data_IF_747605330541
#
_entry.id   IF_747605330541
#
_cell.length_a   1.000
_cell.length_b   1.000
_cell.length_c   1.000
_cell.angle_alpha   90.00
_cell.angle_beta   90.00
_cell.angle_gamma   90.00
#
_symmetry.space_group_name_H-M   'P 1'
#
loop_
_entity.id
_entity.type
_entity.pdbx_description
1 polymer ?
#
# COMPACT_ATOMS: atom_id res chain seq x y z
N UNK A 1 -47.01 99.96 -16.93
CA UNK A 1 -46.41 99.28 -15.82
C UNK A 1 -47.19 98.26 -15.51
N UNK A 2 -47.21 96.84 -16.08
CA UNK A 2 -47.27 95.51 -15.24
C UNK A 2 -46.29 94.84 -15.82
N UNK A 3 -45.42 94.03 -14.89
CA UNK A 3 -44.42 93.46 -15.45
C UNK A 3 -45.40 91.97 -15.05
N UNK A 4 -45.45 91.02 -16.33
CA UNK A 4 -45.10 89.64 -16.05
C UNK A 4 -43.92 89.00 -15.43
N UNK A 5 -44.47 88.37 -14.37
CA UNK A 5 -42.85 87.43 -13.81
C UNK A 5 -43.21 86.15 -14.82
N UNK A 6 -41.62 86.06 -14.75
CA UNK A 6 -40.88 84.86 -15.88
C UNK A 6 -41.67 83.17 -15.44
N UNK A 7 -41.46 82.39 -16.57
CA UNK A 7 -42.09 81.27 -16.66
C UNK A 7 -40.70 80.12 -15.87
N UNK A 8 -40.48 79.49 -15.38
CA UNK A 8 -39.04 78.37 -14.94
C UNK A 8 -38.86 77.62 -16.11
N UNK A 9 -37.86 77.60 -16.62
CA UNK A 9 -36.98 76.87 -17.27
C UNK A 9 -37.19 75.69 -17.00
N UNK A 10 -36.55 74.10 -17.77
CA UNK A 10 -36.74 72.89 -17.40
C UNK A 10 -35.32 72.68 -16.89
N UNK A 11 -35.19 71.56 -16.02
CA UNK A 11 -33.92 71.23 -15.26
C UNK A 11 -32.74 70.86 -16.05
N UNK A 12 -31.36 71.29 -15.67
CA UNK A 12 -30.57 70.61 -16.54
C UNK A 12 -29.97 68.79 -16.03
N UNK A 13 -29.09 68.30 -17.10
CA UNK A 13 -29.37 67.17 -16.83
C UNK A 13 -28.11 66.72 -16.17
N UNK A 14 -28.32 65.63 -15.09
CA UNK A 14 -27.44 65.05 -13.78
C UNK A 14 -26.12 64.79 -14.68
N UNK A 15 -25.01 64.88 -13.75
CA UNK A 15 -23.87 64.71 -14.44
C UNK A 15 -23.24 63.85 -13.47
N UNK A 16 -22.71 62.15 -14.49
CA UNK A 16 -22.33 61.40 -13.86
C UNK A 16 -21.55 61.33 -12.83
N UNK A 17 -21.97 60.45 -11.77
CA UNK A 17 -21.18 60.11 -10.49
C UNK A 17 -19.60 59.47 -10.78
N UNK A 18 -18.63 60.87 -10.02
CA UNK A 18 -17.45 61.03 -9.74
C UNK A 18 -17.16 59.25 -8.94
N UNK A 19 -15.87 58.46 -9.96
CA UNK A 19 -15.69 57.22 -9.69
C UNK A 19 -14.70 57.18 -8.62
N UNK A 20 -13.61 58.42 -8.20
CA UNK A 20 -12.50 58.78 -7.42
C UNK A 20 -12.54 58.74 -6.02
N UNK A 21 -13.41 57.95 -5.17
CA UNK A 21 -13.86 57.69 -3.87
C UNK A 21 -14.49 56.47 -3.50
N UNK A 22 -13.00 55.56 -3.63
CA UNK A 22 -13.41 54.16 -3.02
C UNK A 22 -12.03 54.12 -2.03
N UNK A 23 -12.26 54.65 -0.70
CA UNK A 23 -10.90 54.28 0.43
C UNK A 23 -11.31 53.16 0.87
N UNK A 24 -10.10 52.56 1.31
CA UNK A 24 -10.46 51.07 1.82
C UNK A 24 -10.90 50.83 3.25
N UNK A 25 -12.17 50.38 3.10
CA UNK A 25 -13.58 49.97 3.89
C UNK A 25 -12.72 49.08 5.07
N UNK A 26 -12.59 49.36 6.24
CA UNK A 26 -11.89 48.53 7.28
C UNK A 26 -12.51 46.98 7.65
N UNK A 27 -11.71 46.54 7.57
CA UNK A 27 -11.86 45.09 7.61
C UNK A 27 -12.54 44.59 8.60
N UNK A 28 -13.86 43.55 8.74
CA UNK A 28 -14.29 43.35 10.26
C UNK A 28 -13.42 42.57 10.80
N UNK A 29 -13.06 42.93 12.36
CA UNK A 29 -12.43 42.14 13.43
C UNK A 29 -12.84 40.31 13.07
N UNK A 30 -13.64 39.87 12.67
CA UNK A 30 -13.87 38.36 12.44
C UNK A 30 -13.12 37.97 11.17
N UNK A 31 -12.96 38.86 10.57
CA UNK A 31 -12.25 38.35 8.79
C UNK A 31 -10.42 38.25 9.61
N UNK A 32 -10.21 39.46 9.87
CA UNK A 32 -8.64 39.13 10.44
C UNK A 32 -8.68 38.02 11.78
N UNK A 33 -9.43 37.51 12.57
CA UNK A 33 -9.19 36.46 13.50
C UNK A 33 -9.10 35.19 12.75
N UNK A 34 -10.23 35.11 11.59
CA UNK A 34 -10.52 34.28 10.65
C UNK A 34 -8.81 33.89 9.96
N UNK A 35 -8.42 34.59 9.30
CA UNK A 35 -7.26 34.92 8.62
C UNK A 35 -5.80 34.23 9.06
N UNK A 36 -6.04 34.55 10.63
CA UNK A 36 -5.24 34.32 11.55
C UNK A 36 -5.48 32.42 11.87
N UNK A 37 -6.49 32.30 12.03
CA UNK A 37 -6.99 30.85 12.49
C UNK A 37 -6.25 30.12 11.07
N UNK A 38 -6.61 30.62 10.10
CA UNK A 38 -6.30 29.27 8.65
C UNK A 38 -4.96 29.58 9.05
N UNK A 39 -4.12 30.50 8.66
CA UNK A 39 -2.82 30.66 8.61
C UNK A 39 -1.94 30.21 10.02
N UNK A 40 -2.34 29.85 10.97
CA UNK A 40 -2.19 29.14 12.21
C UNK A 40 -2.44 27.75 11.98
N UNK A 41 -3.47 27.34 11.55
CA UNK A 41 -3.35 25.89 10.81
C UNK A 41 -2.63 25.72 9.69
N UNK A 42 -2.50 26.05 8.91
CA UNK A 42 -1.46 26.27 7.44
C UNK A 42 0.00 26.01 8.32
N UNK A 43 0.33 26.71 8.90
CA UNK A 43 1.74 26.75 9.71
C UNK A 43 1.46 25.60 10.85
N UNK A 44 0.78 24.99 11.60
CA UNK A 44 0.94 23.59 12.14
C UNK A 44 0.73 22.39 11.30
N UNK A 45 -0.09 22.46 10.31
CA UNK A 45 0.29 21.45 9.29
C UNK A 45 0.96 21.33 8.74
N UNK A 46 2.28 22.46 8.16
CA UNK A 46 3.47 22.72 7.76
C UNK A 46 4.52 22.19 8.75
N UNK A 47 4.56 22.41 9.84
CA UNK A 47 4.88 21.87 10.90
C UNK A 47 5.13 20.52 11.08
N UNK A 48 4.07 20.08 11.34
CA UNK A 48 3.23 18.65 11.62
C UNK A 48 4.22 17.74 10.75
N UNK A 49 3.78 18.29 9.43
CA UNK A 49 4.50 17.59 8.14
C UNK A 49 5.68 17.41 7.97
N UNK A 50 6.32 18.05 8.27
CA UNK A 50 7.77 18.36 8.66
C UNK A 50 8.36 17.72 9.69
N UNK A 51 7.55 17.72 10.69
CA UNK A 51 8.27 16.73 11.52
C UNK A 51 7.98 15.67 11.76
N UNK A 52 7.23 14.88 10.78
CA UNK A 52 7.02 13.84 10.78
C UNK A 52 7.67 13.20 9.59
N UNK A 53 8.12 14.10 8.52
CA UNK A 53 8.82 13.56 7.58
C UNK A 53 10.96 14.02 8.31
N UNK A 54 10.79 14.70 9.22
CA UNK A 54 12.24 14.31 10.11
C UNK A 54 11.98 13.08 10.11
N UNK A 55 11.01 12.48 11.26
CA UNK A 55 10.89 11.51 12.07
C UNK A 55 11.54 10.04 11.14
N UNK A 56 10.28 9.87 10.10
CA UNK A 56 10.48 9.12 9.08
C UNK A 56 12.18 8.98 8.95
N UNK A 57 12.86 10.47 8.20
CA UNK A 57 14.46 10.39 7.74
C UNK A 57 15.24 9.99 8.72
N UNK A 58 15.00 10.03 10.24
CA UNK A 58 15.72 9.52 11.13
C UNK A 58 15.90 7.66 11.37
N UNK A 59 14.74 7.25 10.94
CA UNK A 59 14.02 6.15 11.00
C UNK A 59 14.85 5.42 9.78
N UNK A 60 14.70 5.82 8.85
CA UNK A 60 15.78 5.56 7.37
C UNK A 60 17.04 5.42 7.48
N UNK A 61 18.08 6.66 8.50
CA UNK A 61 19.13 6.40 8.57
C UNK A 61 19.56 4.94 9.48
N UNK A 62 18.97 4.51 9.93
CA UNK A 62 19.46 3.33 10.83
C UNK A 62 19.55 1.98 9.81
N UNK A 63 18.67 1.95 8.84
CA UNK A 63 18.45 0.53 7.98
C UNK A 63 19.75 1.01 6.90
N UNK A 64 20.27 1.92 6.89
CA UNK A 64 21.55 2.15 5.89
C UNK A 64 22.96 2.00 6.18
N UNK A 65 23.17 1.97 7.32
CA UNK A 65 24.20 1.57 8.64
C UNK A 65 24.23 0.21 8.69
N UNK A 66 23.13 -0.20 8.69
CA UNK A 66 23.41 -1.77 8.92
C UNK A 66 23.30 -2.93 7.20
N UNK A 67 22.94 -2.30 6.95
CA UNK A 67 22.87 -2.32 5.22
C UNK A 67 24.33 -2.32 4.86
N UNK A 68 25.17 -1.32 4.92
CA UNK A 68 26.22 -1.35 4.42
C UNK A 68 27.48 -2.60 4.94
N UNK A 69 27.44 -2.31 6.44
CA UNK A 69 28.56 -3.19 7.17
C UNK A 69 28.17 -4.87 6.88
N UNK A 70 26.95 -4.99 6.70
CA UNK A 70 26.70 -6.48 6.00
C UNK A 70 27.10 -6.65 4.69
N UNK A 71 27.29 -5.81 3.92
CA UNK A 71 27.55 -6.48 2.50
C UNK A 71 28.99 -6.50 2.35
N UNK A 72 29.99 -5.56 3.10
CA UNK A 72 31.43 -5.44 3.39
C UNK A 72 31.73 -7.38 3.66
N UNK A 73 31.34 -7.78 4.79
CA UNK A 73 31.17 -9.26 5.66
C UNK A 73 30.60 -10.46 4.29
N UNK A 74 29.68 -10.18 3.58
CA UNK A 74 29.09 -10.64 2.47
C UNK A 74 30.18 -10.99 1.13
N UNK A 75 31.43 -9.79 1.21
CA UNK A 75 32.15 -9.52 0.21
C UNK A 75 33.19 -10.50 0.75
N UNK A 76 33.56 -10.27 2.01
CA UNK A 76 34.95 -10.97 2.14
C UNK A 76 34.28 -12.66 2.34
N UNK A 77 33.34 -13.05 2.86
CA UNK A 77 32.90 -14.37 2.74
C UNK A 77 32.53 -15.05 0.96
N UNK A 78 32.59 -14.23 -0.06
CA UNK A 78 32.32 -14.94 -1.25
C UNK A 78 33.79 -14.86 -2.01
N UNK A 79 35.20 -14.39 -0.84
CA UNK A 79 36.03 -14.21 -1.44
C UNK A 79 36.56 -15.61 -1.28
N UNK A 80 36.20 -15.52 0.02
CA UNK A 80 37.06 -17.31 0.68
C UNK A 80 36.60 -18.25 -0.15
N UNK A 81 35.31 -18.24 -0.78
CA UNK A 81 34.34 -19.83 -1.07
C UNK A 81 34.67 -19.92 -2.35
N UNK A 82 34.97 -18.92 -3.11
CA UNK A 82 36.20 -19.22 -4.57
C UNK A 82 37.28 -19.87 -4.36
N UNK A 83 37.86 -19.70 -3.72
CA UNK A 83 39.68 -20.16 -3.16
C UNK A 83 39.63 -21.52 -2.90
N UNK A 84 38.19 -22.50 -2.61
CA UNK A 84 38.17 -23.66 -1.94
C UNK A 84 37.79 -24.76 -2.54
N UNK A 85 37.17 -24.69 -3.52
CA UNK A 85 36.63 -25.87 -4.61
C UNK A 85 36.54 -25.94 -5.88
N UNK A 86 36.64 -27.39 -6.75
CA UNK A 86 36.97 -28.20 -6.51
C UNK A 86 38.02 -29.52 -7.34
N UNK A 87 38.46 -30.59 -7.36
CA UNK A 87 37.44 -31.38 -6.90
C UNK A 87 38.61 -32.68 -6.21
N UNK A 88 37.81 -33.70 -5.13
CA UNK A 88 37.83 -34.97 -5.22
C UNK A 88 36.75 -35.23 -4.80
N UNK A 89 36.44 -36.37 -5.05
CA UNK A 89 34.66 -37.71 -4.90
C UNK A 89 35.44 -38.37 -3.68
N UNK A 90 34.68 -38.31 -2.69
CA UNK A 90 34.08 -39.70 -2.02
C UNK A 90 32.87 -39.50 -1.03
N UNK A 91 31.73 -40.81 -1.35
CA UNK A 91 30.65 -40.66 -0.60
C UNK A 91 30.98 -41.77 0.21
N UNK A 92 30.14 -41.50 1.30
CA UNK A 92 29.70 -42.13 3.04
C UNK A 92 28.73 -41.36 3.68
N UNK A 93 27.37 -41.95 4.25
CA UNK A 93 26.49 -41.56 5.16
C UNK A 93 27.09 -42.60 5.79
N UNK A 94 26.79 -42.22 7.51
CA UNK A 94 25.81 -41.61 8.17
C UNK A 94 26.06 -40.61 9.24
N UNK A 95 25.58 -39.49 10.08
CA UNK A 95 25.20 -38.85 11.28
C UNK A 95 25.81 -38.93 12.01
N UNK A 96 26.16 -38.14 13.33
CA UNK A 96 25.01 -37.21 13.94
C UNK A 96 26.21 -36.00 15.38
N UNK A 97 26.21 -34.88 15.40
CA UNK A 97 26.34 -34.05 16.12
C UNK A 97 27.13 -32.51 16.06
N UNK A 98 26.66 -31.42 16.13
CA UNK A 98 27.70 -30.08 16.18
C UNK A 98 26.33 -29.08 16.05
N UNK A 99 26.20 -27.75 17.28
CA UNK A 99 25.34 -27.00 16.50
C UNK A 99 25.68 -25.82 16.52
N UNK A 100 24.92 -25.19 15.47
CA UNK A 100 25.55 -23.95 15.02
C UNK A 100 24.76 -23.47 13.76
N UNK A 101 23.37 -24.12 13.98
CA UNK A 101 22.68 -22.92 13.37
C UNK A 101 21.88 -21.47 13.65
N UNK A 102 22.84 -20.66 12.32
CA UNK A 102 22.50 -19.57 12.20
C UNK A 102 21.66 -19.04 11.92
N UNK A 103 20.14 -18.75 12.97
CA UNK A 103 18.99 -18.70 12.44
C UNK A 103 18.48 -17.22 12.36
N UNK A 104 18.40 -17.75 10.83
CA UNK A 104 17.74 -16.45 10.02
C UNK A 104 16.86 -16.07 10.85
N UNK A 105 16.80 -14.59 10.88
CA UNK A 105 15.46 -14.36 11.89
C UNK A 105 14.49 -14.38 11.18
N UNK A 106 13.47 -15.48 11.37
CA UNK A 106 12.27 -15.98 10.94
C UNK A 106 11.38 -14.70 11.71
N UNK A 107 10.89 -14.00 10.94
CA UNK A 107 9.86 -12.55 11.53
C UNK A 107 8.89 -13.15 11.19
N UNK A 108 7.69 -13.80 12.57
CA UNK A 108 6.73 -15.06 12.84
C UNK A 108 5.84 -13.93 12.23
N UNK A 109 5.00 -14.30 11.04
CA UNK A 109 4.58 -12.89 10.64
C UNK A 109 2.95 -13.65 11.33
N UNK A 110 3.04 -14.56 11.89
CA UNK A 110 1.20 -15.16 12.83
C UNK A 110 0.96 -15.98 12.13
N UNK A 111 -0.28 -17.07 12.29
CA UNK A 111 -0.37 -17.83 12.14
C UNK A 111 -2.35 -17.61 11.64
N UNK A 112 -2.87 -17.65 10.27
CA UNK A 112 -4.33 -17.73 10.35
C UNK A 112 -4.59 -19.20 10.73
N UNK A 113 -6.20 -18.97 10.85
CA UNK A 113 -7.02 -19.84 11.05
C UNK A 113 -8.07 -20.22 10.17
N UNK A 114 -8.22 -21.01 9.41
CA UNK A 114 -9.17 -20.87 8.10
C UNK A 114 -9.74 -22.36 8.17
N UNK A 115 -10.84 -22.11 7.81
CA UNK A 115 -12.41 -23.12 7.33
C UNK A 115 -12.37 -23.74 5.63
N UNK A 116 -12.37 -25.07 5.24
CA UNK A 116 -12.70 -25.15 4.02
C UNK A 116 -13.51 -26.19 4.16
N UNK A 117 -14.53 -25.80 3.03
CA UNK A 117 -16.25 -26.71 2.85
C UNK A 117 -16.47 -26.92 1.63
N UNK A 118 -17.27 -27.90 0.66
CA UNK A 118 -17.73 -27.91 -0.65
C UNK A 118 -18.44 -28.70 -0.71
N UNK A 119 -19.61 -27.44 -1.01
CA UNK A 119 -21.45 -27.59 -1.40
C UNK A 119 -21.43 -28.24 -2.30
N UNK A 120 -21.87 -29.59 -2.46
CA UNK A 120 -21.50 -29.95 -3.81
C UNK A 120 -23.38 -29.89 -4.09
N UNK A 121 -24.12 -29.51 -3.21
CA UNK A 121 -25.54 -29.50 -4.27
C UNK A 121 -25.76 -27.94 -4.75
N UNK A 122 -25.24 -26.97 -3.90
CA UNK A 122 -25.12 -26.21 -4.32
C UNK A 122 -23.29 -25.37 -5.84
N UNK A 123 -22.91 -26.24 -5.70
CA UNK A 123 -21.46 -26.72 -6.28
C UNK A 123 -20.73 -24.66 -6.15
N UNK A 124 -20.63 -24.67 -4.33
CA UNK A 124 -19.75 -23.53 -4.46
C UNK A 124 -18.79 -24.26 -3.22
N UNK A 125 -17.94 -23.13 -2.93
CA UNK A 125 -16.71 -23.64 -2.43
C UNK A 125 -16.95 -22.38 -1.15
N UNK A 126 -16.90 -23.21 0.44
CA UNK A 126 -17.40 -22.00 1.27
C UNK A 126 -15.45 -21.94 1.76
N UNK A 127 -15.23 -20.74 2.05
CA UNK A 127 -13.89 -20.66 3.13
C UNK A 127 -14.16 -19.76 4.11
N UNK A 128 -13.89 -20.57 5.32
CA UNK A 128 -14.74 -19.79 6.74
C UNK A 128 -12.88 -18.76 7.26
N UNK A 129 -12.80 -17.77 7.57
CA UNK A 129 -12.01 -17.01 7.99
C UNK A 129 -12.54 -16.62 9.62
N UNK A 130 -11.58 -18.01 10.32
CA UNK A 130 -11.67 -17.85 12.01
C UNK A 130 -11.11 -16.38 12.72
N UNK A 131 -10.40 -17.11 12.78
CA UNK A 131 -8.89 -16.10 13.05
C UNK A 131 -7.69 -15.68 13.04
N UNK A 132 -7.05 -15.37 13.52
CA UNK A 132 -5.49 -15.16 13.19
C UNK A 132 -4.68 -14.71 14.78
N UNK A 133 -3.59 -15.44 14.74
CA UNK A 133 -2.76 -15.11 16.19
C UNK A 133 -1.46 -14.90 15.63
N UNK A 134 -0.75 -14.05 16.78
CA UNK A 134 1.09 -13.60 16.34
C UNK A 134 0.83 -12.69 15.04
N UNK A 135 -0.07 -11.94 14.86
CA UNK A 135 0.19 -11.38 13.28
C UNK A 135 1.07 -10.17 13.52
N UNK A 136 2.52 -10.14 12.88
CA UNK A 136 3.26 -8.64 12.87
C UNK A 136 2.35 -6.81 13.16
N UNK A 137 3.35 -6.52 14.20
CA UNK A 137 2.70 -4.94 14.67
C UNK A 137 3.66 -4.43 13.09
N UNK A 138 2.70 -3.80 12.61
CA UNK A 138 3.60 -2.51 11.69
C UNK A 138 2.83 -1.30 12.05
N UNK A 139 2.06 -0.87 12.88
CA UNK A 139 1.89 0.17 13.17
C UNK A 139 2.71 0.81 14.31
N UNK A 140 3.22 2.17 13.95
CA UNK A 140 3.78 2.91 15.06
C UNK A 140 3.26 2.41 16.78
N UNK A 141 2.23 2.06 16.92
CA UNK A 141 1.35 1.78 18.37
C UNK A 141 2.16 0.23 18.98
N UNK A 142 2.55 -0.55 17.64
CA UNK A 142 2.59 -1.88 18.49
C UNK A 142 1.34 -2.43 18.13
N UNK A 143 0.31 -2.37 17.41
CA UNK A 143 -0.86 -2.55 16.77
C UNK A 143 -0.66 -2.71 15.54
N UNK A 144 -1.78 -3.48 15.06
CA UNK A 144 -2.35 -3.44 13.50
C UNK A 144 -3.77 -3.48 13.14
N UNK A 145 -4.00 -2.71 12.55
CA UNK A 145 -5.61 -2.72 11.95
C UNK A 145 -5.87 -4.30 10.65
N UNK A 146 -5.92 -5.26 11.20
CA UNK A 146 -5.74 -6.48 10.52
C UNK A 146 -6.87 -6.90 9.71
N UNK A 147 -7.19 -6.79 8.70
CA UNK A 147 -8.22 -7.44 7.55
C UNK A 147 -7.72 -8.59 6.77
N UNK A 148 -8.62 -10.10 6.12
CA UNK A 148 -7.95 -10.84 4.97
C UNK A 148 -8.85 -10.26 3.92
N UNK A 149 -8.21 -10.44 2.71
CA UNK A 149 -8.08 -10.89 0.91
C UNK A 149 -8.46 -12.54 0.64
N UNK A 150 -9.72 -12.71 0.48
CA UNK A 150 -9.48 -14.09 0.24
C UNK A 150 -10.01 -13.94 -1.42
N UNK A 151 -9.45 -14.85 -2.49
CA UNK A 151 -9.14 -15.06 -3.60
C UNK A 151 -8.67 -16.45 -3.92
N UNK A 152 -9.23 -16.63 -5.50
CA UNK A 152 -8.95 -17.78 -5.84
C UNK A 152 -7.92 -17.82 -7.40
N UNK A 153 -6.83 -18.12 -7.41
CA UNK A 153 -6.06 -18.36 -8.87
C UNK A 153 -6.16 -19.05 -9.70
N UNK A 154 -6.61 -18.71 -10.70
CA UNK A 154 -5.88 -17.43 -11.44
C UNK A 154 -7.07 -16.27 -11.96
N UNK A 155 -8.24 -16.68 -10.84
CA UNK A 155 -9.16 -15.50 -10.93
C UNK A 155 -9.07 -14.31 -9.84
N UNK A 156 -7.80 -13.29 -10.11
CA UNK A 156 -7.62 -12.31 -9.26
C UNK A 156 -8.85 -11.29 -9.02
N UNK A 157 -9.78 -11.30 -9.40
CA UNK A 157 -10.64 -9.90 -9.72
C UNK A 157 -12.01 -10.61 -8.88
N UNK A 158 -12.41 -11.83 -8.92
CA UNK A 158 -13.14 -12.06 -7.31
C UNK A 158 -12.53 -12.17 -6.22
N UNK A 159 -12.57 -11.58 -5.53
CA UNK A 159 -11.87 -11.20 -4.11
C UNK A 159 -13.25 -10.88 -3.06
N UNK A 160 -13.13 -11.51 -1.88
CA UNK A 160 -13.98 -10.87 -0.62
C UNK A 160 -13.19 -10.49 0.44
N UNK A 161 -13.35 -9.67 1.08
CA UNK A 161 -12.55 -8.82 2.20
C UNK A 161 -13.61 -8.85 3.47
N UNK A 162 -12.74 -9.33 4.67
CA UNK A 162 -13.35 -9.36 5.90
C UNK A 162 -13.28 -7.80 6.50
N UNK A 163 -14.43 -7.88 7.92
CA UNK A 163 -14.37 -7.10 7.90
C UNK A 163 -12.66 -6.07 9.03
N UNK A 164 -12.62 -5.19 9.23
CA UNK A 164 -11.07 -4.70 9.71
C UNK A 164 -11.65 -4.63 11.55
N UNK A 165 -10.38 -5.55 11.82
CA UNK A 165 -10.58 -4.93 13.25
C UNK A 165 -9.27 -3.92 13.83
N UNK A 166 -9.73 -3.47 14.49
CA UNK A 166 -9.14 -2.32 15.04
C UNK A 166 -7.94 -2.78 16.17
N UNK A 167 -6.75 -2.54 16.11
CA UNK A 167 -5.74 -2.71 17.18
C UNK A 167 -5.42 -3.76 18.00
N UNK A 168 -5.51 -4.63 17.16
CA UNK A 168 -5.25 -6.22 17.38
C UNK A 168 -4.37 -6.73 16.56
N UNK A 169 -3.49 -7.68 17.18
CA UNK A 169 -2.50 -8.89 16.71
C UNK A 169 -3.03 -10.33 16.69
N UNK A 170 -4.49 -10.20 17.54
CA UNK A 170 -5.39 -11.84 17.81
C UNK A 170 -6.77 -11.48 17.17
N UNK A 171 -6.80 -10.78 15.66
CA UNK A 171 -8.48 -10.58 14.98
C UNK A 171 -9.15 -12.07 14.84
N UNK A 172 -10.66 -11.99 15.44
CA UNK A 172 -11.48 -13.37 15.48
C UNK A 172 -12.39 -12.51 14.30
N UNK A 173 -12.33 -13.15 13.17
CA UNK A 173 -12.74 -12.82 11.86
C UNK A 173 -14.25 -13.03 11.92
N UNK A 174 -14.75 -14.59 12.02
CA UNK A 174 -15.97 -15.76 12.35
C UNK A 174 -16.72 -15.39 10.77
N UNK A 175 -15.79 -15.25 9.48
CA UNK A 175 -16.29 -15.00 8.27
C UNK A 175 -16.33 -16.00 7.08
N UNK A 176 -17.73 -16.11 6.65
CA UNK A 176 -17.82 -17.33 5.64
C UNK A 176 -18.17 -16.79 4.30
N UNK A 177 -16.54 -17.07 3.29
CA UNK A 177 -17.20 -16.48 2.25
C UNK A 177 -17.01 -17.99 0.90
N UNK A 178 -18.59 -17.66 -0.10
CA UNK A 178 -18.82 -18.53 -1.22
C UNK A 178 -18.43 -18.86 -2.44
N UNK A 179 -17.51 -19.04 -3.12
CA UNK A 179 -16.99 -19.17 -4.25
C UNK A 179 -17.91 -20.11 -5.19
N UNK A 180 -18.52 -19.82 -5.98
CA UNK A 180 -18.94 -20.67 -6.97
C UNK A 180 -18.40 -20.47 -8.21
N UNK A 181 -17.69 -22.20 -7.90
CA UNK A 181 -16.95 -23.17 -8.66
C UNK A 181 -16.94 -24.39 -8.84
N UNK A 182 -17.29 -24.89 -9.93
CA UNK A 182 -17.49 -26.42 -10.40
C UNK A 182 -16.09 -27.29 -9.51
N UNK A 183 -16.70 -28.01 -8.96
CA UNK A 183 -15.37 -29.23 -8.18
C UNK A 183 -14.98 -29.35 -9.27
N UNK A 184 -14.70 -29.93 -10.78
CA UNK A 184 -13.74 -30.08 -11.76
C UNK A 184 -13.12 -29.12 -11.62
N UNK A 185 -13.10 -27.91 -11.64
CA UNK A 185 -12.35 -26.85 -12.04
C UNK A 185 -11.16 -26.38 -11.10
N UNK A 186 -11.77 -26.66 -9.55
CA UNK A 186 -11.45 -26.85 -8.43
C UNK A 186 -9.73 -26.83 -8.10
N UNK A 187 -9.82 -28.35 -9.04
CA UNK A 187 -8.17 -28.89 -8.72
C UNK A 187 -7.74 -28.10 -9.15
N UNK A 188 -7.78 -27.51 -10.30
CA UNK A 188 -6.35 -26.30 -10.79
C UNK A 188 -6.38 -24.83 -10.15
N UNK A 189 -7.03 -24.87 -9.08
CA UNK A 189 -7.34 -23.37 -8.92
C UNK A 189 -6.25 -22.94 -7.21
N UNK A 190 -5.82 -22.60 -6.91
CA UNK A 190 -5.04 -21.96 -5.60
C UNK A 190 -5.69 -21.07 -4.84
N UNK A 191 -6.58 -20.95 -3.51
CA UNK A 191 -6.96 -19.97 -2.80
C UNK A 191 -5.61 -19.70 -1.79
N UNK A 192 -5.85 -18.43 -2.04
CA UNK A 192 -5.19 -16.76 -1.75
C UNK A 192 -6.14 -16.83 -0.02
N UNK A 193 -5.09 -16.44 0.86
CA UNK A 193 -5.98 -15.54 1.99
C UNK A 193 -4.70 -14.86 2.25
N UNK A 194 -4.73 -13.64 1.87
CA UNK A 194 -3.67 -12.62 1.94
C UNK A 194 -4.26 -11.50 3.56
N UNK A 195 -3.74 -11.18 4.48
CA UNK A 195 -3.58 -10.93 5.27
C UNK A 195 -2.70 -9.10 5.18
N UNK A 196 -3.79 -8.21 5.26
CA UNK A 196 -3.02 -6.80 5.12
C UNK A 196 -3.60 -6.19 6.60
N UNK A 197 -2.91 -5.11 6.80
CA UNK A 197 -2.87 -4.25 8.14
C UNK A 197 -4.12 -2.92 6.99
N UNK A 198 -4.93 -2.30 7.83
CA UNK A 198 -5.73 -1.24 7.09
C UNK A 198 -5.19 0.07 7.64
N UNK A 199 -4.79 0.79 6.50
CA UNK A 199 -3.81 1.80 7.04
C UNK A 199 -4.54 3.46 6.60
N UNK A 200 -5.45 4.26 7.25
CA UNK A 200 -6.27 5.42 7.14
C UNK A 200 -5.76 6.39 6.34
N UNK A 201 -4.69 6.41 6.47
CA UNK A 201 -3.96 7.51 6.20
C UNK A 201 -2.81 7.09 4.69
N UNK A 202 -2.43 5.98 4.34
CA UNK A 202 -1.37 5.23 3.86
C UNK A 202 -1.40 4.21 3.23
N UNK A 203 -1.05 3.63 2.05
CA UNK A 203 -1.53 2.23 1.78
C UNK A 203 -1.53 1.23 2.84
N UNK A 204 -2.56 0.18 2.59
CA UNK A 204 -2.69 -0.62 3.44
C UNK A 204 -1.37 -1.87 3.43
N UNK A 205 -0.69 -2.10 4.53
CA UNK A 205 0.62 -3.03 4.36
C UNK A 205 0.44 -4.44 4.50
N UNK A 206 0.86 -5.43 3.56
CA UNK A 206 0.58 -6.73 3.24
C UNK A 206 1.63 -7.23 4.79
N UNK A 207 0.66 -7.87 6.00
CA UNK A 207 1.72 -8.58 6.70
C UNK A 207 2.14 -10.17 6.40
N UNK A 208 1.15 -10.80 5.99
CA UNK A 208 1.79 -12.32 4.56
C UNK A 208 0.40 -13.14 4.38
N UNK A 209 0.42 -14.16 3.59
CA UNK A 209 -0.15 -14.90 2.83
C UNK A 209 -0.05 -16.24 3.09
N UNK A 210 -1.64 -16.96 2.94
CA UNK A 210 -1.39 -18.43 3.19
C UNK A 210 -2.14 -19.09 1.62
N UNK A 211 -1.27 -19.66 1.02
CA UNK A 211 -1.79 -20.24 -0.57
C UNK A 211 -2.07 -21.49 -0.09
N UNK A 212 -3.14 -21.97 -0.75
CA UNK A 212 -3.34 -23.53 -0.41
C UNK A 212 -4.04 -23.75 -1.36
N UNK A 213 -3.00 -24.77 -2.33
CA UNK A 213 -3.59 -25.47 -3.61
C UNK A 213 -4.81 -26.21 -3.39
N UNK A 214 -5.72 -25.88 -4.11
CA UNK A 214 -7.00 -26.88 -4.11
C UNK A 214 -7.11 -28.11 -4.49
N UNK A 215 -6.08 -28.82 -5.23
CA UNK A 215 -5.98 -30.51 -5.65
C UNK A 215 -4.87 -30.98 -3.87
N UNK A 216 -4.46 -30.15 -3.27
CA UNK A 216 -4.00 -30.87 -2.03
C UNK A 216 -4.99 -30.87 -0.94
N UNK A 217 -6.20 -30.05 -1.33
CA UNK A 217 -6.98 -30.46 0.53
C UNK A 217 -8.02 -31.50 -0.38
N UNK A 218 -8.40 -31.87 0.64
CA UNK A 218 -9.29 -33.27 0.71
C UNK A 218 -10.95 -32.61 0.90
N UNK A 219 -11.72 -32.03 0.44
CA UNK A 219 -13.00 -31.46 0.40
C UNK A 219 -14.24 -32.29 0.86
N UNK A 220 -13.89 -34.06 1.35
CA UNK A 220 -15.09 -34.73 1.40
C UNK A 220 -15.42 -34.39 2.49
N UNK A 221 -15.05 -34.09 3.52
CA UNK A 221 -14.88 -33.12 4.96
C UNK A 221 -14.68 -31.87 5.34
N UNK A 222 -15.45 -30.92 5.84
CA UNK A 222 -14.95 -29.54 6.37
C UNK A 222 -13.39 -29.75 7.07
N UNK A 223 -12.50 -29.06 6.45
CA UNK A 223 -11.15 -29.00 6.62
C UNK A 223 -11.33 -27.59 7.65
N UNK A 224 -10.47 -27.91 9.15
CA UNK A 224 -10.29 -27.05 9.94
C UNK A 224 -8.46 -26.63 10.17
N UNK A 225 -8.22 -25.84 9.82
CA UNK A 225 -6.56 -25.86 10.02
C UNK A 225 -6.17 -24.37 10.48
N UNK A 226 -4.60 -24.95 10.94
CA UNK A 226 -3.87 -23.38 11.01
C UNK A 226 -2.99 -23.45 10.38
N UNK A 227 -2.52 -22.35 9.70
CA UNK A 227 -1.10 -21.99 8.91
C UNK A 227 -0.64 -21.07 9.21
N UNK A 228 1.04 -21.30 8.75
CA UNK A 228 1.65 -20.03 9.21
C UNK A 228 1.29 -19.19 7.99
N UNK A 229 1.86 -17.55 8.40
CA UNK A 229 1.84 -16.62 7.09
C UNK A 229 2.95 -16.58 6.64
N UNK A 230 3.20 -16.99 5.66
CA UNK A 230 4.08 -16.54 4.61
C UNK A 230 4.34 -14.98 4.03
N UNK A 231 5.53 -14.41 3.53
CA UNK A 231 5.60 -12.99 3.08
C UNK A 231 5.24 -13.27 2.26
N UNK A 232 3.97 -11.96 1.75
CA UNK A 232 3.58 -12.02 0.51
C UNK A 232 4.35 -11.45 -0.66
N UNK A 233 4.96 -12.43 -1.44
CA UNK A 233 5.13 -11.88 -2.19
C UNK A 233 4.79 -9.98 -2.33
N UNK A 234 5.25 -9.37 -2.76
CA UNK A 234 5.27 -8.13 -3.24
C UNK A 234 4.48 -7.72 -4.31
N UNK A 235 3.05 -7.59 -4.27
CA UNK A 235 2.24 -7.34 -5.20
C UNK A 235 3.21 -6.45 -6.16
N UNK A 236 3.92 -7.15 -7.34
CA UNK A 236 4.27 -6.73 -8.25
C UNK A 236 3.29 -6.05 -8.66
N UNK A 237 3.14 -4.42 -8.66
CA UNK A 237 2.39 -3.52 -9.72
C UNK A 237 2.16 -4.62 -10.93
N UNK A 238 0.86 -4.71 -10.83
CA UNK A 238 0.95 -5.69 -12.40
C UNK A 238 1.37 -5.06 -13.64
N UNK A 239 2.24 -5.41 -13.76
CA UNK A 239 3.75 -5.09 -14.69
C UNK A 239 3.00 -4.54 -15.90
N UNK A 240 2.64 -2.84 -16.22
CA UNK A 240 1.83 -1.77 -16.71
C UNK A 240 2.52 -1.94 -18.10
N UNK A 241 3.68 -2.33 -18.56
CA UNK A 241 4.12 -2.22 -19.62
C UNK A 241 6.09 -1.77 -19.33
N UNK A 242 6.52 -2.26 -20.45
CA UNK A 242 8.09 -1.91 -20.69
C UNK A 242 8.06 -0.67 -21.67
N UNK A 243 9.07 0.45 -21.47
CA UNK A 243 8.97 1.67 -22.20
C UNK A 243 10.41 1.78 -22.97
N UNK A 244 10.80 1.49 -23.61
CA UNK A 244 11.96 1.91 -24.67
C UNK A 244 12.40 3.52 -24.75
N UNK A 245 13.41 4.29 -24.29
CA UNK A 245 13.11 5.58 -25.08
C UNK A 245 15.03 5.93 -24.77
N UNK A 246 15.08 6.63 -25.59
CA UNK A 246 17.02 7.24 -25.93
C UNK A 246 16.73 8.76 -25.57
N UNK A 247 17.44 9.39 -24.76
CA UNK A 247 17.81 10.55 -23.82
C UNK A 247 19.35 10.99 -24.99
N UNK A 248 19.01 12.41 -25.07
CA UNK A 248 20.23 12.70 -25.64
C UNK A 248 20.67 14.57 -25.69
N UNK A 249 20.97 14.95 -24.28
CA UNK A 249 21.27 16.36 -24.35
C UNK A 249 22.43 17.13 -24.42
N UNK A 250 22.22 18.31 -25.16
CA UNK A 250 23.31 18.63 -25.49
C UNK A 250 23.28 20.33 -24.47
N UNK A 251 24.05 20.66 -23.48
CA UNK A 251 24.54 21.68 -23.14
C UNK A 251 24.75 22.89 -23.70
N UNK A 252 25.32 22.73 -24.44
CA UNK A 252 25.43 24.24 -25.18
C UNK A 252 24.12 24.82 -25.57
N UNK A 253 23.58 24.20 -26.40
CA UNK A 253 22.09 24.97 -26.64
C UNK A 253 20.94 24.34 -25.78
N UNK A 254 21.32 23.83 -24.59
CA UNK A 254 20.08 23.86 -23.04
C UNK A 254 19.13 22.68 -23.92
N UNK A 255 19.20 21.72 -24.73
CA UNK A 255 18.47 21.07 -25.44
C UNK A 255 18.29 19.52 -25.02
N UNK A 256 17.57 18.91 -24.59
CA UNK A 256 17.34 18.01 -24.29
C UNK A 256 15.81 16.85 -25.03
N UNK A 257 16.43 16.25 -26.17
CA UNK A 257 15.88 15.17 -26.83
C UNK A 257 15.55 14.06 -26.42
N UNK A 258 14.42 13.59 -26.56
CA UNK A 258 13.27 12.13 -25.86
C UNK A 258 13.13 10.93 -26.81
N UNK A 259 13.73 10.64 -27.06
CA UNK A 259 13.46 9.51 -28.74
C UNK A 259 12.96 8.25 -27.60
N UNK A 260 10.93 8.20 -27.98
CA UNK A 260 10.46 6.98 -27.40
C UNK A 260 10.85 5.77 -28.46
N UNK A 261 11.41 4.76 -28.62
CA UNK A 261 11.85 3.68 -29.18
C UNK A 261 10.84 2.75 -29.54
N UNK A 262 10.16 1.82 -28.46
CA UNK A 262 9.38 0.87 -28.55
C UNK A 262 8.47 1.05 -26.70
N UNK A 263 7.42 0.70 -27.13
CA UNK A 263 6.61 -0.02 -25.50
C UNK A 263 6.16 -1.32 -26.00
N UNK A 264 6.37 -2.42 -24.59
CA UNK A 264 5.96 -3.78 -24.63
C UNK A 264 5.27 -3.89 -23.80
N UNK A 265 4.58 -5.12 -23.64
CA UNK A 265 3.94 -5.46 -22.41
C UNK A 265 2.81 -5.07 -22.19
N UNK A 266 2.20 -3.61 -22.62
CA UNK A 266 1.53 -2.50 -22.30
C UNK A 266 0.37 -3.42 -21.68
N UNK A 267 -0.60 -3.02 -20.59
CA UNK A 267 -1.54 -3.64 -19.95
C UNK A 267 -2.72 -2.20 -20.81
N UNK A 268 -3.61 -3.59 -20.92
CA UNK A 268 -4.75 -3.05 -22.17
C UNK A 268 -5.78 -1.89 -20.87
N UNK A 269 -6.26 -0.92 -21.68
CA UNK A 269 -7.23 -0.14 -20.84
C UNK A 269 -8.68 -0.40 -21.88
N UNK A 270 -9.39 -0.81 -20.71
CA UNK A 270 -11.01 -1.35 -21.23
C UNK A 270 -11.36 0.60 -21.07
#
# INVERSE_FOLDING_TARGET
>A
MFSEPPTPGPPAPDAPPDSSRIGPAPVPPWALAAIVLVSGLLVFGCCFCVYRKRCRRRLGKKSQAQAQVHLQEVKELGRSYIDKVQPEVEELEPAPSGPGSKVAEKHELGRLQYSLDYDFQSGQLLVGIVQAEGLAALDLGGSSDPYVRVYLLPDKRRRHETKVHRQTLNPHFGENFAFKVPYVELGGRVLVMAVYDFDRFSRNDAIGEVRVPMSSVDLGRPVLAWRELQAAPREEQEKLGDICFSLRYVPTAGKLTVIVLEAKNLKKMD
#
